data_IF_519593480770
#
_entry.id   IF_519593480770
#
_cell.length_a   1.000
_cell.length_b   1.000
_cell.length_c   1.000
_cell.angle_alpha   90.00
_cell.angle_beta   90.00
_cell.angle_gamma   90.00
#
_symmetry.space_group_name_H-M   'P 1'
#
loop_
_entity.id
_entity.type
_entity.pdbx_description
1 polymer ?
#
# COMPACT_ATOMS: atom_id res chain seq x y z
N UNK A 1 -1.59 12.48 -3.36
CA UNK A 1 -0.35 12.40 -2.99
C UNK A 1 -0.01 10.51 -2.67
N UNK A 2 1.17 10.12 -3.04
CA UNK A 2 1.63 8.73 -2.92
C UNK A 2 2.76 9.18 -1.80
N UNK A 3 2.78 8.45 -0.90
CA UNK A 3 4.12 7.66 0.13
C UNK A 3 4.97 6.65 -0.24
N UNK A 4 5.97 6.90 -0.29
CA UNK A 4 6.90 5.92 -0.11
C UNK A 4 7.27 5.59 0.89
N UNK A 5 7.45 4.33 1.47
CA UNK A 5 7.83 3.84 3.11
C UNK A 5 8.93 2.16 3.04
N UNK A 6 9.97 2.22 3.56
CA UNK A 6 10.26 0.96 3.51
C UNK A 6 9.31 0.27 4.52
N UNK A 7 9.31 0.10 5.48
CA UNK A 7 8.45 -0.46 6.16
C UNK A 7 7.02 -0.16 6.51
N UNK A 8 5.99 -1.56 6.49
CA UNK A 8 4.92 -1.40 5.55
C UNK A 8 4.35 -0.79 7.66
N UNK A 9 3.35 -0.08 7.43
CA UNK A 9 1.88 0.50 8.50
C UNK A 9 0.82 -0.99 8.80
N UNK A 10 1.28 -2.12 8.85
CA UNK A 10 0.35 -3.39 9.13
C UNK A 10 -0.80 -3.24 10.35
N UNK A 11 -2.25 -2.97 10.09
CA UNK A 11 -2.91 -3.06 11.03
C UNK A 11 -2.50 -4.55 11.79
N UNK A 12 -2.98 -4.48 13.33
CA UNK A 12 -2.97 -5.75 14.12
C UNK A 12 -1.58 -6.50 14.47
N UNK A 13 -0.47 -5.92 13.86
CA UNK A 13 0.86 -6.79 14.94
C UNK A 13 1.03 -7.81 13.85
N UNK A 14 0.81 -8.21 12.59
CA UNK A 14 0.89 -9.96 12.32
C UNK A 14 2.46 -9.73 11.08
N UNK A 15 2.70 -8.47 11.00
CA UNK A 15 3.49 -8.46 10.02
C UNK A 15 4.95 -7.21 10.98
N UNK A 16 6.37 -7.18 10.46
CA UNK A 16 7.18 -6.22 10.71
C UNK A 16 6.54 -4.86 10.24
N UNK A 17 6.15 -3.97 11.10
CA UNK A 17 5.44 -2.84 10.85
C UNK A 17 6.78 -1.85 11.01
N UNK A 18 6.49 -0.57 10.92
CA UNK A 18 7.01 1.03 11.11
C UNK A 18 6.68 0.31 13.26
N UNK A 19 7.92 1.46 13.91
CA UNK A 19 8.10 1.34 15.46
C UNK A 19 6.45 1.77 15.82
N UNK A 20 6.09 3.25 15.11
CA UNK A 20 5.11 3.52 15.25
C UNK A 20 3.96 3.98 14.38
N UNK A 21 3.22 2.50 14.19
CA UNK A 21 2.42 2.55 12.68
C UNK A 21 1.15 3.57 12.83
N UNK A 22 0.62 3.53 14.19
CA UNK A 22 -0.28 3.84 14.59
C UNK A 22 -0.51 5.90 14.35
N UNK A 23 0.65 6.07 15.16
CA UNK A 23 1.08 7.69 14.90
C UNK A 23 0.66 7.72 13.38
N UNK A 24 1.93 7.13 12.66
CA UNK A 24 1.19 7.65 11.05
C UNK A 24 0.23 7.51 10.48
N UNK A 25 -0.50 6.64 10.99
CA UNK A 25 -1.96 5.59 10.31
C UNK A 25 -2.88 7.38 10.99
N UNK A 26 -2.36 7.63 12.10
CA UNK A 26 -3.65 8.99 12.79
C UNK A 26 -3.14 10.15 11.99
N UNK A 27 -1.84 10.47 11.53
CA UNK A 27 -1.14 11.68 10.75
C UNK A 27 -1.76 11.69 9.16
N UNK A 28 -2.16 10.45 8.62
CA UNK A 28 -2.58 10.36 7.47
C UNK A 28 -3.91 10.23 7.54
N UNK A 29 -5.03 9.72 8.36
CA UNK A 29 -6.59 10.17 8.28
C UNK A 29 -7.00 11.45 8.86
N UNK A 30 -5.69 12.40 9.62
CA UNK A 30 -6.33 14.12 9.37
C UNK A 30 -6.04 14.51 7.96
N UNK A 31 -5.44 14.08 6.84
CA UNK A 31 -5.60 14.58 5.84
C UNK A 31 -6.21 13.72 4.50
N UNK A 32 -7.93 13.78 4.99
CA UNK A 32 -8.69 12.86 4.18
C UNK A 32 -8.73 13.68 2.72
N UNK A 33 -8.69 12.93 1.24
CA UNK A 33 -8.60 13.09 0.20
C UNK A 33 -7.07 13.72 -0.71
N UNK A 34 -5.79 13.86 0.76
CA UNK A 34 -4.70 14.37 0.15
C UNK A 34 -3.92 12.51 -0.27
N UNK A 35 -3.67 12.58 0.85
CA UNK A 35 -3.27 10.80 0.44
C UNK A 35 -4.02 10.03 -0.24
N UNK A 36 -3.37 9.32 -1.20
CA UNK A 36 -4.24 8.30 -1.72
C UNK A 36 -4.06 6.83 -1.90
N UNK A 37 -2.36 6.67 -2.00
CA UNK A 37 -1.80 5.22 -1.92
C UNK A 37 -0.20 5.69 -0.97
N UNK A 38 -0.23 4.53 -0.35
CA UNK A 38 1.28 4.48 0.31
C UNK A 38 1.73 2.79 0.18
N UNK A 39 3.38 3.30 -0.55
CA UNK A 39 3.88 1.75 -1.10
C UNK A 39 5.16 1.43 -0.45
N UNK A 40 5.16 0.38 0.28
CA UNK A 40 6.10 -0.04 0.98
C UNK A 40 6.69 -1.81 1.03
N UNK A 41 7.84 -1.63 1.66
CA UNK A 41 7.92 -3.26 1.32
C UNK A 41 8.75 -4.16 2.68
N UNK A 42 9.79 -4.07 2.78
CA UNK A 42 10.60 -4.81 4.14
C UNK A 42 9.82 -6.40 4.56
N UNK A 43 8.53 -6.74 4.49
CA UNK A 43 7.52 -7.37 4.79
C UNK A 43 6.95 -8.07 3.61
N UNK A 44 8.45 -9.07 3.44
CA UNK A 44 8.56 -10.11 1.92
C UNK A 44 7.36 -11.11 1.27
N UNK A 45 6.40 -11.48 2.13
CA UNK A 45 5.30 -12.40 2.01
C UNK A 45 4.44 -10.97 0.83
N UNK A 46 4.67 -9.85 1.52
CA UNK A 46 3.90 -9.03 0.83
C UNK A 46 2.52 -8.25 1.65
N UNK A 47 1.90 -7.63 1.25
CA UNK A 47 0.12 -7.57 2.04
C UNK A 47 -0.63 -5.73 1.20
N UNK A 48 -1.58 -5.99 1.32
CA UNK A 48 -2.14 -5.16 0.91
C UNK A 48 -3.64 -4.65 1.96
N UNK A 49 -4.26 -3.54 2.22
CA UNK A 49 -4.85 -3.27 2.98
C UNK A 49 -6.06 -1.76 2.64
N UNK A 50 -7.46 -1.71 2.82
CA UNK A 50 -7.50 0.08 2.57
C UNK A 50 -8.17 0.70 3.97
N UNK A 51 -7.49 1.33 4.41
CA UNK A 51 -7.88 2.22 5.40
C UNK A 51 -8.38 3.77 4.90
N UNK A 52 -9.69 4.20 5.50
CA UNK A 52 -10.09 5.73 5.24
C UNK A 52 -9.82 6.27 3.76
N UNK A 53 -10.19 5.46 2.45
CA UNK A 53 -9.85 5.89 1.64
C UNK A 53 -8.85 6.09 0.79
N UNK A 54 -7.48 5.02 1.28
CA UNK A 54 -6.15 5.06 1.12
C UNK A 54 -5.67 3.99 1.12
N UNK A 55 -5.04 3.14 -0.17
CA UNK A 55 -4.75 2.05 -0.45
C UNK A 55 -3.57 2.19 0.20
N UNK A 56 -2.84 0.80 0.79
CA UNK A 56 -1.81 0.56 1.78
C UNK A 56 -1.06 -0.58 1.06
N UNK A 57 -0.07 -0.29 0.53
CA UNK A 57 0.48 -1.67 -0.19
C UNK A 57 1.93 -2.14 -0.11
N UNK A 58 2.01 -3.34 0.42
CA UNK A 58 2.93 -3.71 0.43
C UNK A 58 3.91 -4.56 -0.51
N UNK A 59 4.90 -4.36 -1.32
CA UNK A 59 5.36 -5.35 -2.14
C UNK A 59 6.20 -6.44 -2.18
N UNK A 60 5.99 -7.67 -2.18
CA UNK A 60 6.42 -8.65 -2.74
C UNK A 60 8.17 -8.34 -2.50
N UNK A 61 8.99 -9.26 -1.29
CA UNK A 61 10.56 -9.29 -2.08
C UNK A 61 10.71 -9.68 -3.47
N UNK A 62 11.37 -9.28 -4.41
CA UNK A 62 12.38 -9.77 -5.51
C UNK A 62 13.38 -10.99 -4.81
N UNK A 63 13.97 -10.45 -3.74
CA UNK A 63 14.74 -11.37 -3.07
C UNK A 63 14.15 -12.97 -2.56
N UNK A 64 13.04 -13.04 -2.36
CA UNK A 64 12.73 -14.62 -2.54
C UNK A 64 11.76 -15.43 -4.17
N UNK A 65 11.96 -14.28 -4.82
CA UNK A 65 11.16 -14.63 -5.80
C UNK A 65 12.45 -15.49 -6.90
N UNK A 66 11.86 -16.05 -8.12
CA UNK A 66 12.21 -16.88 -9.21
C UNK A 66 11.92 -16.52 -9.94
N UNK A 67 11.57 -15.45 -10.38
CA UNK A 67 10.77 -14.88 -11.69
C UNK A 67 10.97 -13.03 -10.96
N UNK A 68 11.22 -12.01 -12.29
CA UNK A 68 11.28 -10.77 -11.83
C UNK A 68 9.93 -10.71 -11.01
N UNK A 69 9.85 -9.71 -10.18
CA UNK A 69 8.66 -9.52 -9.46
C UNK A 69 8.36 -7.89 -9.02
N UNK A 70 7.40 -7.32 -9.57
CA UNK A 70 7.18 -6.14 -9.24
C UNK A 70 6.05 -5.55 -9.17
N UNK A 71 5.35 -4.60 -9.20
CA UNK A 71 3.91 -3.63 -10.11
C UNK A 71 4.16 -2.50 -10.70
N UNK A 72 3.36 -2.37 -11.32
CA UNK A 72 3.13 -1.30 -11.66
C UNK A 72 1.67 -0.54 -11.37
N UNK A 73 1.51 0.90 -11.27
CA UNK A 73 0.36 1.18 -10.53
C UNK A 73 0.06 2.47 -11.52
N UNK A 74 -1.57 2.42 -11.75
CA UNK A 74 -2.21 3.18 -12.39
C UNK A 74 -2.93 4.36 -11.05
N UNK A 75 -2.40 5.45 -11.02
CA UNK A 75 -3.57 6.14 -10.27
C UNK A 75 -4.19 7.08 -11.06
N UNK A 76 -5.54 7.11 -10.66
CA UNK A 76 -6.68 8.32 -11.37
C UNK A 76 -6.99 9.15 -10.26
N UNK A 77 -8.07 9.95 -10.52
CA UNK A 77 -9.10 10.54 -9.92
C UNK A 77 -9.86 9.79 -9.43
N UNK A 78 -10.33 8.71 -10.18
CA UNK A 78 -11.40 7.61 -9.61
C UNK A 78 -10.90 6.70 -8.58
N UNK A 79 -9.33 6.09 -8.67
CA UNK A 79 -9.14 5.20 -7.92
C UNK A 79 -8.08 4.66 -8.24
N UNK A 80 -7.46 3.51 -7.93
CA UNK A 80 -5.97 2.61 -8.00
C UNK A 80 -6.21 1.61 -8.80
N UNK A 81 -5.24 1.55 -9.25
CA UNK A 81 -5.41 -0.31 -9.99
C UNK A 81 -3.85 -1.04 -10.19
N UNK A 82 -3.46 -1.82 -9.58
CA UNK A 82 -2.32 -2.46 -9.27
C UNK A 82 -2.16 -3.79 -10.68
N UNK A 83 -1.41 -3.48 -10.90
CA UNK A 83 -0.41 -4.12 -12.20
C UNK A 83 0.22 -5.39 -11.85
N UNK A 84 0.33 -6.60 -11.25
CA UNK A 84 1.35 -7.19 -10.49
C UNK A 84 2.08 -8.45 -11.51
N UNK A 85 2.87 -8.20 -11.47
CA UNK A 85 4.15 -9.06 -12.26
C UNK A 85 5.16 -9.94 -11.60
N UNK A 86 5.34 -11.24 -12.10
CA UNK A 86 5.93 -12.26 -11.21
C UNK A 86 5.41 -13.26 -10.24
N UNK A 87 5.61 -12.82 -8.88
CA UNK A 87 4.41 -13.15 -7.87
C UNK A 87 3.47 -12.09 -7.28
N UNK A 88 3.27 -10.82 -7.78
CA UNK A 88 2.58 -10.12 -7.25
C UNK A 88 0.89 -10.45 -7.88
N UNK A 89 0.00 -10.03 -7.88
CA UNK A 89 -0.95 -9.91 -7.86
C UNK A 89 -1.70 -8.69 -8.77
N UNK A 90 -2.58 -8.56 -9.24
CA UNK A 90 -3.87 -7.87 -10.03
C UNK A 90 -4.39 -7.01 -8.41
N UNK A 91 -4.51 -5.96 -8.11
CA UNK A 91 -5.65 -5.15 -7.40
C UNK A 91 -6.17 -4.01 -7.89
N UNK A 92 -7.34 -3.50 -6.92
CA UNK A 92 -7.74 -2.25 -7.41
C UNK A 92 -8.66 -1.59 -6.56
N UNK A 93 -8.33 -0.45 -6.10
CA UNK A 93 -9.98 0.16 -5.40
C UNK A 93 -10.39 1.90 -6.29
N UNK A 94 -11.83 1.40 -6.02
CA UNK A 94 -11.99 2.73 -6.69
C UNK A 94 -12.55 3.89 -4.90
N UNK A 95 -12.02 5.54 -5.21
CA UNK A 95 -12.37 6.20 -4.56
C UNK A 95 -13.47 6.09 -4.31
N UNK A 96 -13.98 6.18 -2.89
CA UNK A 96 -15.43 6.92 -2.78
C UNK A 96 -15.26 8.40 -2.77
N UNK A 97 -16.53 8.67 -3.69
CA UNK A 97 -16.82 9.77 -3.45
C UNK A 97 -16.85 10.50 -2.02
N UNK A 98 -16.67 11.98 -1.88
CA UNK A 98 -16.49 12.64 -0.98
C UNK A 98 -18.02 13.24 -0.71
N UNK A 99 -18.48 12.89 0.34
CA UNK A 99 -19.53 13.24 0.90
C UNK A 99 -19.26 14.98 1.75
#
# INVERSE_FOLDING_TARGET
MVIFQHCPVAPGGESPAALDSDRLLEIIDRHPGTVRLCLSGHHHPGGEFVRNNVLFKTVKGQVEADEPTYIVVDLTDSGVAVHGFGHETDSAMTFKSGR
#
